data_IF_609499422426
#
_entry.id   IF_609499422426
#
_cell.length_a   1.000
_cell.length_b   1.000
_cell.length_c   1.000
_cell.angle_alpha   90.00
_cell.angle_beta   90.00
_cell.angle_gamma   90.00
#
_symmetry.space_group_name_H-M   'P 1'
#
loop_
_entity.id
_entity.type
_entity.pdbx_description
1 polymer ?
#
# COMPACT_ATOMS: atom_id res chain seq x y z
N UNK A 1 -13.04 -24.63 -25.58
CA UNK A 1 -12.15 -24.11 -25.67
C UNK A 1 -11.66 -24.56 -24.40
N UNK A 2 -10.36 -24.38 -23.72
CA UNK A 2 -9.99 -24.91 -22.60
C UNK A 2 -9.98 -23.34 -21.72
N UNK A 3 -10.78 -22.79 -21.03
CA UNK A 3 -10.92 -21.31 -19.96
C UNK A 3 -9.22 -21.11 -19.38
N UNK A 4 -9.18 -19.91 -19.65
CA UNK A 4 -7.53 -19.81 -19.18
C UNK A 4 -7.77 -18.99 -17.65
N UNK A 5 -7.14 -19.63 -16.96
CA UNK A 5 -6.96 -18.44 -15.55
C UNK A 5 -5.55 -17.92 -15.19
N UNK A 6 -5.51 -16.77 -15.20
CA UNK A 6 -4.53 -16.11 -14.49
C UNK A 6 -4.24 -16.64 -13.39
N UNK A 7 -3.11 -17.64 -13.14
CA UNK A 7 -2.07 -17.89 -11.76
C UNK A 7 -0.84 -17.32 -11.99
N UNK A 8 -0.46 -16.23 -10.93
CA UNK A 8 0.66 -15.54 -10.57
C UNK A 8 0.70 -14.96 -9.56
N UNK A 9 1.90 -14.88 -8.17
CA UNK A 9 2.00 -13.81 -7.52
C UNK A 9 1.50 -12.27 -7.70
N UNK A 10 0.80 -11.82 -7.60
CA UNK A 10 0.14 -10.22 -7.80
C UNK A 10 0.64 -9.52 -6.87
N UNK A 11 2.16 -8.36 -7.73
CA UNK A 11 3.19 -7.58 -6.75
C UNK A 11 1.85 -6.17 -6.26
N UNK A 12 2.11 -5.71 -5.01
CA UNK A 12 1.83 -4.34 -5.18
C UNK A 12 2.74 -3.33 -4.21
N UNK A 13 2.38 -2.03 -4.13
CA UNK A 13 3.36 -1.16 -3.45
C UNK A 13 3.73 -1.31 -2.14
N UNK A 14 3.21 -1.92 -1.40
CA UNK A 14 3.40 -2.36 -0.38
C UNK A 14 2.32 -1.31 0.80
N UNK A 15 1.45 -0.77 -0.13
CA UNK A 15 0.21 0.24 0.52
C UNK A 15 -1.00 -0.66 0.99
N UNK A 16 -0.93 -1.95 1.10
CA UNK A 16 -2.33 -2.16 1.27
C UNK A 16 -3.78 -1.19 1.39
N UNK A 17 -3.67 -0.69 0.23
CA UNK A 17 -4.65 -0.21 -0.01
C UNK A 17 -6.10 -0.74 -0.53
N UNK A 18 -6.40 -1.96 -1.18
CA UNK A 18 -7.34 -2.38 -1.15
C UNK A 18 -8.24 -3.02 -0.34
N UNK A 19 -9.25 -2.72 0.17
CA UNK A 19 -9.60 -3.27 1.21
C UNK A 19 -10.91 -4.34 0.51
N UNK A 20 -10.67 -5.39 1.43
CA UNK A 20 -11.74 -6.63 1.35
C UNK A 20 -13.00 -6.36 1.65
N UNK A 21 -14.28 -6.43 1.16
CA UNK A 21 -15.39 -6.57 2.01
C UNK A 21 -16.11 -8.12 2.10
N UNK A 22 -17.33 -7.89 2.95
CA UNK A 22 -18.00 -8.93 3.87
C UNK A 22 -17.20 -10.00 5.14
N UNK A 23 -16.08 -9.35 5.43
CA UNK A 23 -15.49 -9.80 6.78
C UNK A 23 -15.90 -10.33 7.38
N UNK A 24 -17.49 -9.30 7.94
CA UNK A 24 -17.94 -9.78 9.00
C UNK A 24 -18.38 -10.90 9.00
N UNK A 25 -18.67 -11.30 7.77
CA UNK A 25 -19.34 -12.75 8.09
C UNK A 25 -18.37 -13.82 8.53
N UNK A 26 -16.86 -13.56 8.08
CA UNK A 26 -15.74 -14.31 8.48
C UNK A 26 -15.07 -14.17 9.69
N UNK A 27 -15.56 -13.63 10.65
CA UNK A 27 -14.77 -13.42 11.57
C UNK A 27 -14.26 -14.15 12.10
N UNK A 28 -14.77 -15.69 12.21
CA UNK A 28 -14.38 -17.11 12.99
C UNK A 28 -13.30 -17.18 12.23
N UNK A 29 -13.13 -17.28 10.80
CA UNK A 29 -12.01 -17.62 10.00
C UNK A 29 -10.66 -17.07 10.07
N UNK A 30 -10.92 -15.44 9.99
CA UNK A 30 -9.91 -14.72 10.99
C UNK A 30 -9.39 -14.81 11.85
N UNK A 31 -10.24 -14.98 13.11
CA UNK A 31 -9.50 -15.29 14.30
C UNK A 31 -8.68 -16.71 14.34
N UNK A 32 -9.20 -18.10 13.77
CA UNK A 32 -8.79 -19.07 13.42
C UNK A 32 -7.14 -18.97 12.82
N UNK A 33 -7.19 -17.83 11.65
CA UNK A 33 -6.29 -17.67 11.12
C UNK A 33 -4.98 -17.16 12.26
N UNK A 34 -5.44 -16.22 12.63
CA UNK A 34 -4.86 -15.19 13.70
C UNK A 34 -3.69 -16.34 14.81
N UNK A 35 -5.00 -17.05 15.60
CA UNK A 35 -4.56 -17.89 16.45
C UNK A 35 -3.36 -19.21 16.33
N UNK A 36 -2.72 -18.88 15.19
CA UNK A 36 -1.79 -20.28 14.45
C UNK A 36 -0.41 -19.28 14.41
N UNK A 37 -0.65 -17.51 14.20
CA UNK A 37 0.44 -16.97 14.53
C UNK A 37 0.86 -16.74 15.64
N UNK A 38 2.05 -16.95 16.08
CA UNK A 38 2.87 -17.05 17.18
C UNK A 38 3.41 -15.66 18.08
N UNK A 39 3.40 -14.71 17.35
CA UNK A 39 3.47 -13.63 16.98
C UNK A 39 2.40 -12.31 16.77
N UNK A 40 2.85 -11.34 17.61
CA UNK A 40 2.00 -10.05 17.80
C UNK A 40 0.71 -9.79 18.45
N UNK A 41 0.40 -10.65 19.13
CA UNK A 41 -0.84 -9.47 20.49
C UNK A 41 -0.07 -8.28 20.74
N UNK A 42 -0.08 -7.61 20.10
CA UNK A 42 0.34 -6.19 20.74
C UNK A 42 -1.26 -5.59 21.85
N UNK A 43 -1.07 -5.21 22.69
CA UNK A 43 -2.41 -5.15 23.49
C UNK A 43 -3.72 -4.57 22.49
N UNK A 44 -3.19 -4.01 21.85
CA UNK A 44 -4.30 -3.15 21.77
C UNK A 44 -4.70 -2.94 20.19
N UNK A 45 -3.96 -3.66 19.16
CA UNK A 45 -4.04 -3.76 17.91
C UNK A 45 -3.27 -4.87 17.24
N UNK A 46 -4.20 -5.58 16.04
CA UNK A 46 -3.35 -6.44 15.40
C UNK A 46 -3.63 -6.05 14.01
N UNK A 47 -1.88 -6.26 13.66
CA UNK A 47 -1.03 -6.15 12.68
C UNK A 47 -0.60 -7.22 11.64
N UNK A 48 -1.17 -8.01 10.83
CA UNK A 48 -0.60 -9.66 10.70
C UNK A 48 -0.05 -9.74 9.37
N UNK A 49 1.03 -9.54 8.81
CA UNK A 49 1.14 -9.87 7.14
C UNK A 49 0.93 -11.36 6.86
N UNK A 50 0.21 -11.91 5.32
CA UNK A 50 -0.14 -13.31 5.56
C UNK A 50 -0.72 -12.94 3.88
N UNK A 51 -0.66 -13.91 2.87
CA UNK A 51 -0.84 -13.94 1.73
C UNK A 51 -1.82 -14.44 1.54
N UNK A 52 -2.60 -13.75 0.88
CA UNK A 52 -4.02 -13.60 0.16
C UNK A 52 -4.38 -14.23 -1.56
N UNK A 53 -5.38 -15.29 -1.72
CA UNK A 53 -5.23 -15.91 -2.63
C UNK A 53 -6.84 -15.55 -3.30
N UNK A 54 -6.68 -14.41 -4.52
CA UNK A 54 -7.87 -14.35 -5.37
C UNK A 54 -8.38 -15.26 -6.08
N UNK A 55 -9.65 -15.50 -6.20
CA UNK A 55 -10.30 -16.60 -7.06
C UNK A 55 -11.46 -16.13 -7.63
N UNK A 56 -12.26 -15.76 -8.99
CA UNK A 56 -12.87 -15.75 -9.10
C UNK A 56 -14.03 -16.64 -9.07
N UNK A 57 -15.34 -16.53 -8.63
CA UNK A 57 -16.71 -16.83 -8.45
C UNK A 57 -17.21 -16.56 -9.46
N UNK A 58 -17.29 -16.36 -11.08
CA UNK A 58 -18.59 -16.79 -11.59
C UNK A 58 -20.12 -17.37 -11.44
N UNK A 59 -20.08 -18.47 -10.68
CA UNK A 59 -21.18 -18.76 -9.97
C UNK A 59 -21.97 -18.72 -8.87
N UNK A 60 -21.43 -17.33 -8.62
CA UNK A 60 -21.78 -16.66 -7.49
C UNK A 60 -23.48 -16.11 -7.99
N UNK A 61 -24.87 -16.17 -7.05
CA UNK A 61 -25.88 -16.21 -7.23
C UNK A 61 -25.88 -14.23 -7.23
N UNK A 62 -25.27 -13.38 -6.83
CA UNK A 62 -25.56 -12.11 -6.56
C UNK A 62 -24.88 -11.17 -7.37
N UNK A 63 -23.79 -11.77 -7.49
CA UNK A 63 -22.27 -11.03 -8.70
C UNK A 63 -21.74 -11.82 -9.28
N UNK A 64 -21.89 -12.30 -10.63
CA UNK A 64 -21.36 -12.78 -11.17
C UNK A 64 -19.61 -12.68 -11.78
N UNK A 65 -19.39 -11.07 -11.71
CA UNK A 65 -18.10 -11.13 -11.74
C UNK A 65 -17.65 -11.17 -10.09
N UNK A 66 -17.76 -11.68 -9.10
CA UNK A 66 -17.49 -12.27 -7.41
C UNK A 66 -15.77 -12.61 -7.87
N UNK A 67 -15.38 -11.92 -7.32
CA UNK A 67 -13.47 -12.41 -6.77
C UNK A 67 -13.63 -12.37 -5.50
N UNK A 68 -13.43 -13.51 -4.63
CA UNK A 68 -13.54 -14.36 -3.20
C UNK A 68 -11.95 -14.20 -3.26
N UNK A 69 -11.46 -13.42 -1.92
CA UNK A 69 -10.54 -13.63 -1.02
C UNK A 69 -10.02 -14.46 0.16
N UNK A 70 -9.40 -15.57 -0.24
CA UNK A 70 -8.94 -16.63 0.55
C UNK A 70 -7.13 -16.48 1.52
N UNK A 71 -7.82 -16.47 2.64
CA UNK A 71 -6.21 -16.92 3.26
C UNK A 71 -5.93 -18.30 4.02
N UNK A 72 -4.93 -18.94 4.17
CA UNK A 72 -4.70 -20.34 4.35
C UNK A 72 -6.04 -20.83 3.95
N UNK A 73 -6.43 -21.10 2.67
CA UNK A 73 -7.68 -21.72 2.19
C UNK A 73 -9.12 -21.21 2.65
N UNK A 74 -9.42 -20.43 3.53
CA UNK A 74 -10.07 -19.97 4.43
C UNK A 74 -10.71 -18.52 3.53
N UNK A 75 -12.09 -19.04 3.28
CA UNK A 75 -12.77 -17.07 2.55
C UNK A 75 -13.26 -16.66 3.83
N UNK A 76 -12.48 -15.49 3.64
CA UNK A 76 -11.96 -14.43 4.37
C UNK A 76 -13.14 -13.36 3.93
N UNK A 77 -13.23 -13.08 2.85
CA UNK A 77 -14.32 -12.15 2.22
C UNK A 77 -14.33 -12.06 0.34
N UNK A 78 -14.65 -11.07 0.05
CA UNK A 78 -15.00 -10.58 -1.36
C UNK A 78 -14.06 -9.06 -1.62
N UNK A 79 -13.82 -8.90 -3.14
CA UNK A 79 -13.81 -7.62 -3.70
C UNK A 79 -14.94 -7.05 -3.78
N UNK A 80 -14.75 -5.61 -3.48
CA UNK A 80 -16.13 -4.57 -3.88
C UNK A 80 -16.00 -5.07 -5.51
N UNK A 81 -17.99 -5.09 -5.54
CA UNK A 81 -18.22 -5.22 -6.91
C UNK A 81 -17.55 -4.40 -7.84
N UNK A 82 -17.60 -3.31 -7.72
CA UNK A 82 -16.70 -2.28 -8.65
C UNK A 82 -15.15 -3.07 -8.88
N UNK A 83 -14.62 -2.88 -8.16
CA UNK A 83 -13.15 -3.33 -8.46
C UNK A 83 -12.89 -4.63 -8.86
N UNK A 84 -14.18 -6.15 -8.66
CA UNK A 84 -14.06 -7.05 -8.93
C UNK A 84 -14.47 -7.24 -10.73
N UNK A 85 -15.40 -6.36 -10.71
CA UNK A 85 -16.03 -5.93 -12.35
C UNK A 85 -14.70 -5.39 -13.26
N UNK A 86 -14.08 -4.58 -12.50
CA UNK A 86 -13.19 -3.89 -13.33
C UNK A 86 -11.52 -5.14 -13.25
N UNK A 87 -11.23 -5.84 -12.46
CA UNK A 87 -10.52 -6.83 -12.89
C UNK A 87 -10.90 -7.83 -13.83
N UNK A 88 -12.02 -8.39 -13.81
CA UNK A 88 -12.84 -9.20 -14.55
C UNK A 88 -12.58 -8.46 -15.88
N UNK A 89 -12.99 -7.21 -16.25
CA UNK A 89 -12.98 -6.63 -17.34
C UNK A 89 -11.32 -6.55 -17.59
N UNK A 90 -10.04 -6.32 -17.08
CA UNK A 90 -9.01 -6.33 -17.42
C UNK A 90 -8.21 -7.81 -17.86
N UNK A 91 -8.80 -8.41 -17.23
CA UNK A 91 -8.26 -10.14 -17.28
C UNK A 91 -9.03 -10.15 -19.02
N UNK A 92 -10.27 -10.08 -19.70
CA UNK A 92 -10.48 -10.70 -20.40
C UNK A 92 -9.98 -9.87 -21.25
N UNK A 93 -9.27 -8.30 -21.35
CA UNK A 93 -8.90 -7.88 -22.32
C UNK A 93 -7.03 -8.38 -22.51
N UNK A 94 -6.93 -9.11 -21.24
CA UNK A 94 -5.51 -9.63 -21.48
C UNK A 94 -5.84 -11.17 -21.57
N UNK A 95 -6.76 -11.99 -22.21
CA UNK A 95 -6.74 -13.14 -23.16
C UNK A 95 -7.63 -13.81 -21.49
N UNK A 96 -7.95 -13.51 -20.54
CA UNK A 96 -7.53 -14.47 -19.47
C UNK A 96 -9.33 -14.40 -19.13
N UNK A 97 -10.08 -15.35 -18.75
CA UNK A 97 -11.62 -16.01 -18.49
C UNK A 97 -11.78 -16.15 -17.02
N UNK A 98 -10.54 -16.29 -15.99
CA UNK A 98 -10.39 -15.91 -14.36
C UNK A 98 -9.16 -15.68 -14.05
N UNK A 99 -9.31 -15.72 -12.68
CA UNK A 99 -8.04 -15.33 -11.68
C UNK A 99 -8.03 -16.58 -10.76
N UNK A 100 -6.92 -16.96 -10.51
CA UNK A 100 -6.50 -17.54 -9.11
C UNK A 100 -5.10 -17.35 -9.33
N UNK A 101 -4.81 -15.98 -8.41
CA UNK A 101 -3.72 -15.36 -8.32
C UNK A 101 -3.33 -15.18 -6.39
N UNK A 102 -2.07 -15.27 -6.10
CA UNK A 102 -2.17 -15.03 -4.93
C UNK A 102 -1.46 -13.30 -4.72
N UNK A 103 -1.10 -12.66 -3.80
CA UNK A 103 -0.46 -11.38 -3.61
C UNK A 103 -0.71 -11.35 -1.68
N UNK A 104 0.19 -10.50 -1.50
CA UNK A 104 0.50 -9.56 -0.05
C UNK A 104 -0.76 -8.86 0.73
N UNK A 105 -0.98 -9.59 1.79
CA UNK A 105 -2.46 -8.97 2.61
C UNK A 105 -2.07 -8.69 4.08
N UNK A 106 -2.51 -7.61 4.50
CA UNK A 106 -2.50 -7.41 5.84
C UNK A 106 -3.40 -7.66 6.82
N UNK A 107 -3.85 -8.17 7.81
CA UNK A 107 -5.03 -8.45 8.68
C UNK A 107 -4.84 -7.09 9.63
N UNK A 108 -6.16 -6.34 9.77
CA UNK A 108 -5.82 -5.66 11.11
C UNK A 108 -7.01 -5.66 11.85
N UNK A 109 -7.18 -4.94 13.10
CA UNK A 109 -8.39 -4.74 13.46
C UNK A 109 -8.35 -5.78 14.99
N UNK A 110 -9.26 -6.07 15.49
CA UNK A 110 -9.43 -7.10 16.25
C UNK A 110 -9.23 -7.18 17.68
N UNK A 111 -9.35 -5.86 18.18
CA UNK A 111 -9.18 -5.02 19.55
C UNK A 111 -10.62 -4.26 20.30
N UNK A 112 -10.48 -4.71 21.24
CA UNK A 112 -11.49 -3.40 22.33
C UNK A 112 -11.37 -2.53 22.68
N UNK A 113 -12.58 -1.48 22.12
CA UNK A 113 -12.53 -0.37 22.67
C UNK A 113 -13.29 -0.24 24.21
N UNK A 114 -13.22 1.17 24.91
CA UNK A 114 -14.20 0.92 26.13
C UNK A 114 -15.22 0.66 25.87
N UNK A 115 -16.22 0.91 24.50
CA UNK A 115 -17.58 0.63 24.11
C UNK A 115 -17.40 0.09 23.17
N UNK A 116 -16.88 -1.06 22.81
CA UNK A 116 -17.63 -1.53 21.80
C UNK A 116 -15.82 -3.05 21.38
N UNK A 117 -16.20 -3.35 20.20
CA UNK A 117 -14.70 -4.19 19.78
C UNK A 117 -15.38 -4.03 18.01
N UNK A 118 -13.53 -3.89 17.73
CA UNK A 118 -13.47 -3.76 16.22
C UNK A 118 -13.05 -4.65 15.85
N UNK A 119 -13.94 -5.10 14.67
CA UNK A 119 -13.89 -6.55 13.99
C UNK A 119 -12.28 -6.59 13.30
N UNK A 120 -12.10 -7.60 12.88
CA UNK A 120 -10.90 -7.74 11.94
C UNK A 120 -11.44 -7.20 10.52
N UNK A 121 -10.35 -6.53 10.01
CA UNK A 121 -10.43 -6.45 8.30
C UNK A 121 -9.19 -7.06 7.46
N UNK A 122 -9.55 -7.19 6.13
CA UNK A 122 -8.48 -7.51 5.59
C UNK A 122 -8.36 -6.12 4.21
N UNK A 123 -7.01 -6.07 3.85
CA UNK A 123 -6.15 -5.26 2.81
C UNK A 123 -5.07 -5.90 2.22
N UNK A 124 -5.66 -5.97 0.71
CA UNK A 124 -4.85 -6.18 -0.25
C UNK A 124 -3.18 -5.48 -0.64
N UNK A 125 -2.68 -5.37 -0.62
CA UNK A 125 -1.20 -5.19 -1.87
C UNK A 125 -1.42 -5.63 -3.73
N UNK A 126 -2.70 -4.98 -3.86
CA UNK A 126 -2.42 -4.82 -5.17
C UNK A 126 -2.52 -3.86 -6.12
N UNK A 127 -1.68 -3.66 -7.11
CA UNK A 127 -1.98 -2.26 -8.35
C UNK A 127 -3.02 -1.92 -8.22
N UNK A 128 -4.18 -1.22 -8.60
CA UNK A 128 -5.05 -1.02 -9.32
C UNK A 128 -4.88 0.38 -10.06
N UNK A 129 -5.43 0.16 -11.53
CA UNK A 129 -5.09 1.08 -12.87
C UNK A 129 -5.81 2.51 -11.78
N UNK A 130 -6.55 2.43 -11.18
CA UNK A 130 -6.81 4.25 -10.78
C UNK A 130 -5.56 5.02 -10.16
N UNK A 131 -4.22 4.34 -10.13
CA UNK A 131 -3.78 5.02 -10.40
C UNK A 131 -2.68 5.69 -11.64
N UNK A 132 -3.27 4.83 -12.35
CA UNK A 132 -2.47 5.25 -13.92
C UNK A 132 -3.11 6.51 -14.79
N UNK A 133 -4.17 6.72 -13.99
CA UNK A 133 -4.98 7.68 -14.89
C UNK A 133 -5.23 9.39 -14.76
N UNK A 134 -4.20 9.49 -14.04
CA UNK A 134 -3.78 11.29 -14.01
C UNK A 134 -2.43 11.25 -14.75
N UNK A 135 -2.84 11.89 -15.85
CA UNK A 135 -1.70 12.32 -17.45
C UNK A 135 -0.02 11.51 -16.80
N UNK A 136 0.59 10.77 -17.79
CA UNK A 136 1.18 10.96 -19.15
C UNK A 136 1.66 12.73 -19.29
N UNK A 137 2.38 12.39 -18.86
CA UNK A 137 3.28 13.84 -19.34
C UNK A 137 5.13 12.76 -19.51
N UNK A 138 5.84 13.00 -20.51
CA UNK A 138 6.99 11.58 -20.81
C UNK A 138 8.23 11.86 -19.82
N UNK A 139 7.93 12.20 -18.79
CA UNK A 139 9.00 12.87 -17.79
C UNK A 139 8.97 11.65 -17.39
N UNK A 140 10.28 10.85 -17.29
CA UNK A 140 10.58 9.60 -16.09
C UNK A 140 10.89 10.31 -15.06
N UNK A 141 9.83 10.07 -13.64
CA UNK A 141 9.54 10.38 -12.55
C UNK A 141 10.93 10.40 -11.74
N UNK A 142 12.14 11.07 -11.81
CA UNK A 142 13.22 11.20 -11.65
C UNK A 142 13.04 12.04 -10.49
N UNK A 143 12.37 12.60 -10.57
CA UNK A 143 12.45 14.21 -9.63
C UNK A 143 10.70 14.58 -9.43
N UNK A 144 10.56 14.67 -8.12
CA UNK A 144 9.47 14.93 -7.53
C UNK A 144 10.03 16.34 -6.62
N UNK A 145 8.67 16.58 -6.92
CA UNK A 145 8.91 18.48 -5.82
C UNK A 145 7.10 18.37 -4.88
N UNK A 146 7.52 18.12 -4.02
CA UNK A 146 5.72 18.61 -2.91
C UNK A 146 6.63 19.58 -1.80
N UNK A 147 4.92 19.79 -1.29
CA UNK A 147 4.97 20.12 0.04
C UNK A 147 4.67 18.91 1.16
N UNK A 148 4.94 19.57 2.47
CA UNK A 148 5.04 18.52 3.65
C UNK A 148 4.13 19.68 4.67
N UNK A 149 3.55 19.50 5.68
CA UNK A 149 3.26 20.25 6.36
C UNK A 149 4.08 19.91 7.78
N UNK A 150 4.15 20.87 8.12
CA UNK A 150 4.46 21.14 9.88
C UNK A 150 4.26 20.35 10.85
N UNK A 151 4.44 19.37 11.50
CA UNK A 151 3.58 19.31 13.45
C UNK A 151 3.12 20.78 13.94
N UNK A 152 2.02 21.24 13.58
CA UNK A 152 1.80 22.06 14.72
C UNK A 152 2.74 22.30 16.16
N UNK A 153 3.04 21.70 16.74
CA UNK A 153 3.42 21.17 17.77
C UNK A 153 5.48 21.64 18.21
N UNK A 154 5.95 21.33 16.53
CA UNK A 154 7.33 21.95 16.43
C UNK A 154 7.39 23.29 15.66
N UNK A 155 8.18 24.17 16.65
CA UNK A 155 8.06 25.93 16.23
C UNK A 155 9.31 25.45 14.99
N UNK A 156 9.09 26.27 13.97
CA UNK A 156 10.24 26.28 12.88
C UNK A 156 11.49 26.41 12.95
N UNK A 157 11.57 26.59 14.09
CA UNK A 157 12.95 27.52 15.19
C UNK A 157 13.71 26.37 16.23
N UNK A 158 12.69 25.54 16.36
CA UNK A 158 12.89 24.33 17.24
C UNK A 158 13.74 23.37 16.20
N UNK A 159 13.46 23.37 14.69
CA UNK A 159 14.00 22.11 13.51
C UNK A 159 15.15 23.37 13.15
N UNK A 160 16.45 22.40 13.30
CA UNK A 160 17.68 22.65 12.66
C UNK A 160 17.33 22.74 11.09
N UNK A 161 16.94 22.86 10.40
CA UNK A 161 16.68 22.31 9.21
C UNK A 161 16.00 23.77 8.98
N UNK A 162 17.06 24.29 7.07
CA UNK A 162 17.00 24.97 6.18
C UNK A 162 17.05 24.71 5.17
N UNK A 163 17.08 25.34 4.06
CA UNK A 163 17.08 25.51 3.01
C UNK A 163 18.27 24.49 1.84
N UNK A 164 18.50 23.64 1.35
CA UNK A 164 19.65 22.84 1.19
C UNK A 164 19.69 21.89 1.82
N UNK A 165 19.06 21.14 3.57
CA UNK A 165 19.49 20.45 3.63
C UNK A 165 19.06 19.05 3.34
N UNK A 166 19.58 18.22 3.22
CA UNK A 166 19.29 16.22 2.74
C UNK A 166 17.98 16.09 4.08
N UNK A 167 17.05 15.62 3.23
CA UNK A 167 15.98 14.78 3.68
C UNK A 167 15.94 13.43 3.68
N UNK A 168 15.38 12.52 4.83
CA UNK A 168 15.64 11.21 4.42
C UNK A 168 13.77 10.61 5.24
N UNK A 169 13.26 9.70 4.01
CA UNK A 169 12.47 9.03 4.14
C UNK A 169 11.82 8.06 4.93
N UNK A 170 11.01 8.02 5.40
CA UNK A 170 10.72 6.37 6.54
C UNK A 170 9.35 6.03 6.66
N UNK A 171 9.22 4.60 6.40
CA UNK A 171 7.47 4.04 6.75
C UNK A 171 7.91 3.33 7.66
N UNK A 172 6.93 3.44 8.88
CA UNK A 172 6.50 2.30 9.76
C UNK A 172 6.17 0.94 8.91
N UNK A 173 6.48 -0.23 9.31
CA UNK A 173 6.03 -1.08 8.84
C UNK A 173 4.82 -1.67 9.50
N UNK A 174 4.21 -1.40 10.53
CA UNK A 174 2.45 -1.01 10.94
C UNK A 174 2.31 0.08 10.12
N UNK A 175 2.47 1.30 9.01
CA UNK A 175 1.84 2.42 8.81
C UNK A 175 2.69 2.57 7.72
N UNK A 176 2.78 1.50 6.58
CA UNK A 176 3.47 1.82 5.49
C UNK A 176 2.86 2.98 4.78
N UNK A 177 1.27 3.63 4.98
CA UNK A 177 1.06 4.72 3.96
C UNK A 177 1.00 5.92 4.59
N UNK A 178 1.94 5.55 5.46
CA UNK A 178 2.61 7.07 6.59
C UNK A 178 4.03 7.49 6.38
N UNK A 179 4.28 7.60 4.92
CA UNK A 179 5.71 8.14 4.92
C UNK A 179 6.11 9.46 5.47
N UNK A 180 7.49 9.46 7.05
CA UNK A 180 7.41 10.24 7.51
C UNK A 180 9.09 11.03 6.41
N UNK A 181 8.80 11.78 7.08
CA UNK A 181 10.17 13.32 6.46
C UNK A 181 11.71 13.60 7.49
N UNK A 182 12.19 13.30 7.35
CA UNK A 182 13.23 13.79 8.54
C UNK A 182 14.46 14.43 7.87
N UNK A 183 14.85 15.41 8.73
CA UNK A 183 15.69 16.09 8.81
C UNK A 183 17.30 16.13 9.63
N UNK A 184 18.06 15.21 9.21
CA UNK A 184 19.37 14.93 9.93
C UNK A 184 18.94 14.27 11.04
N UNK A 185 19.98 13.22 11.67
CA UNK A 185 19.55 12.17 12.78
C UNK A 185 18.97 10.86 11.52
N UNK A 186 18.91 9.71 12.75
CA UNK A 186 18.37 8.41 12.04
C UNK A 186 17.10 8.74 12.10
N UNK A 187 16.36 7.53 11.08
CA UNK A 187 15.17 7.31 12.36
C UNK A 187 14.64 6.56 13.26
N UNK A 188 13.72 7.36 13.29
CA UNK A 188 13.16 7.30 15.01
C UNK A 188 13.45 8.82 16.11
N UNK A 189 14.44 9.67 15.95
CA UNK A 189 15.03 10.70 16.60
C UNK A 189 14.59 11.63 15.81
N UNK A 190 15.40 13.34 17.26
CA UNK A 190 14.67 14.39 16.70
C UNK A 190 14.98 14.90 14.89
N UNK A 191 13.97 16.33 14.80
CA UNK A 191 14.16 16.80 13.62
C UNK A 191 12.73 15.80 12.07
N UNK A 192 11.59 15.44 12.69
CA UNK A 192 11.08 15.38 11.78
C UNK A 192 10.09 16.05 11.44
N UNK A 193 10.61 16.54 10.23
CA UNK A 193 9.80 17.63 9.13
C UNK A 193 8.29 17.41 8.83
N UNK A 194 8.10 16.19 8.74
CA UNK A 194 6.22 16.18 8.40
C UNK A 194 6.12 14.91 7.34
N UNK A 195 5.08 14.62 6.75
CA UNK A 195 4.96 13.43 6.21
C UNK A 195 4.84 13.60 4.43
N UNK A 196 5.13 12.67 3.59
CA UNK A 196 4.90 12.57 2.20
C UNK A 196 3.40 12.64 2.11
N UNK A 197 2.77 13.85 0.91
CA UNK A 197 1.62 13.67 0.69
C UNK A 197 1.13 12.81 -0.14
N UNK A 198 -0.44 12.54 -0.19
CA UNK A 198 -1.08 10.90 -0.67
C UNK A 198 -0.51 11.10 -1.98
N UNK A 199 -0.51 11.76 -2.67
CA UNK A 199 -0.04 12.06 -4.39
C UNK A 199 1.23 11.34 -4.29
N UNK A 200 2.31 11.29 -3.71
CA UNK A 200 3.35 10.94 -3.90
C UNK A 200 4.52 9.63 -2.56
N UNK A 201 3.03 9.29 -1.61
CA UNK A 201 3.21 7.85 -1.28
C UNK A 201 3.81 6.76 -2.59
N UNK A 202 2.98 6.42 -3.00
CA UNK A 202 3.51 5.33 -4.04
C UNK A 202 4.81 5.13 -4.38
N UNK A 203 5.28 6.30 -5.14
CA UNK A 203 6.49 6.55 -5.86
C UNK A 203 7.82 6.67 -4.62
N UNK A 204 7.69 6.88 -3.76
CA UNK A 204 8.02 6.52 -2.55
C UNK A 204 8.44 5.62 -1.89
N UNK A 205 7.09 4.97 -1.79
CA UNK A 205 7.16 3.70 -0.14
C UNK A 205 7.90 2.62 -1.87
N UNK A 206 7.37 2.70 -3.33
CA UNK A 206 8.22 1.75 -4.03
C UNK A 206 9.63 1.63 -3.75
N UNK A 207 9.99 2.86 -3.85
CA UNK A 207 12.01 2.88 -3.90
C UNK A 207 11.95 2.33 -2.02
N UNK A 208 11.36 3.15 -1.56
CA UNK A 208 11.96 2.84 -0.13
C UNK A 208 11.88 1.07 0.42
N UNK A 209 10.85 0.37 -0.38
CA UNK A 209 11.22 -0.72 -0.35
C UNK A 209 11.62 -1.76 -1.21
N UNK A 210 12.14 -1.35 -2.58
CA UNK A 210 13.57 -1.89 -2.98
C UNK A 210 14.60 -1.58 -2.78
N UNK A 211 14.76 -0.66 -1.70
CA UNK A 211 15.88 -0.47 -0.76
C UNK A 211 16.64 0.81 -2.24
N UNK A 212 15.93 1.01 -2.56
CA UNK A 212 16.77 2.49 -3.86
C UNK A 212 17.18 3.38 -3.05
N UNK A 213 18.36 4.31 -3.20
CA UNK A 213 18.51 5.10 -2.77
C UNK A 213 17.40 6.61 -3.42
N UNK A 214 17.64 7.64 -2.46
CA UNK A 214 17.40 9.25 -3.18
C UNK A 214 17.87 10.38 -2.76
N UNK A 215 18.10 11.03 -3.52
CA UNK A 215 18.38 12.46 -3.50
C UNK A 215 17.38 13.48 -3.03
N UNK A 216 17.05 13.59 -1.74
CA UNK A 216 15.99 14.35 -1.51
C UNK A 216 16.37 15.56 -0.33
N UNK A 217 16.24 17.20 -1.00
CA UNK A 217 16.30 18.28 -0.14
C UNK A 217 15.83 19.21 -0.18
N UNK A 218 15.74 19.79 0.95
CA UNK A 218 14.65 21.43 1.27
C UNK A 218 15.34 22.15 0.12
N UNK A 219 14.22 22.63 -0.34
CA UNK A 219 14.36 23.55 -1.53
C UNK A 219 13.75 24.62 -1.04
N UNK A 220 12.62 25.12 -0.49
CA UNK A 220 12.14 26.45 0.08
C UNK A 220 11.53 26.37 1.37
N UNK A 221 11.38 27.70 1.93
CA UNK A 221 9.83 27.32 3.05
C UNK A 221 9.15 28.53 3.04
N UNK A 222 7.58 28.10 2.81
CA UNK A 222 6.45 29.32 2.99
C UNK A 222 5.82 28.98 4.13
N UNK A 223 5.49 30.04 5.12
CA UNK A 223 5.04 29.63 6.13
C UNK A 223 4.85 28.51 7.55
N UNK A 224 4.44 27.55 7.45
CA UNK A 224 4.69 26.15 8.14
C UNK A 224 4.85 24.84 6.83
N UNK A 225 4.85 25.46 6.00
CA UNK A 225 5.25 24.21 4.97
C UNK A 225 6.75 23.95 4.45
N UNK A 226 7.28 22.89 3.93
CA UNK A 226 8.15 23.08 3.56
C UNK A 226 8.08 21.98 2.35
N UNK A 227 8.73 22.45 1.10
CA UNK A 227 9.10 22.59 -0.31
C UNK A 227 10.12 21.39 -0.21
N UNK A 228 10.10 20.31 -0.86
CA UNK A 228 11.01 18.88 -0.73
C UNK A 228 11.37 18.56 -2.32
N UNK A 229 12.28 18.67 -2.80
CA UNK A 229 12.69 18.23 -3.89
C UNK A 229 13.29 16.69 -3.76
N UNK A 230 12.65 15.57 -4.13
CA UNK A 230 13.27 14.49 -3.93
C UNK A 230 13.59 13.97 -4.96
N UNK A 231 14.52 13.21 -5.33
CA UNK A 231 15.61 12.76 -7.06
C UNK A 231 15.08 11.37 -6.16
N UNK A 232 14.22 10.15 -7.00
CA UNK A 232 14.43 8.82 -7.28
C UNK A 232 15.73 8.34 -7.87
N UNK A 233 16.70 8.20 -7.20
CA UNK A 233 17.95 7.42 -8.17
C UNK A 233 17.88 6.13 -8.38
N UNK A 234 17.27 5.79 -9.63
CA UNK A 234 17.29 4.18 -10.58
C UNK A 234 18.85 3.80 -9.88
N UNK A 235 18.49 2.40 -9.15
CA UNK A 235 19.54 1.83 -8.70
C UNK A 235 19.64 1.12 -9.97
N UNK A 236 20.92 0.74 -10.29
CA UNK A 236 21.05 -0.66 -11.57
C UNK A 236 20.31 -2.12 -10.58
N UNK A 237 19.25 -2.25 -11.01
CA UNK A 237 18.65 -3.33 -10.47
C UNK A 237 17.98 -3.42 -11.81
N UNK A 238 18.02 -5.01 -12.32
CA UNK A 238 18.27 -5.33 -13.99
C UNK A 238 16.62 -5.98 -13.34
N UNK A 239 15.36 -5.28 -13.29
CA UNK A 239 13.62 -5.99 -13.41
C UNK A 239 13.04 -5.46 -14.57
N UNK A 240 13.09 -5.56 -15.40
CA UNK A 240 12.19 -5.33 -16.63
C UNK A 240 10.80 -5.44 -16.12
N UNK A 241 10.09 -4.11 -16.55
CA UNK A 241 8.82 -4.08 -15.94
C UNK A 241 8.24 -5.18 -16.94
N UNK A 242 7.21 -5.97 -17.28
CA UNK A 242 7.06 -6.75 -18.15
C UNK A 242 6.01 -6.11 -18.42
N UNK A 243 6.59 -5.45 -20.17
CA UNK A 243 5.47 -5.13 -20.99
C UNK A 243 4.57 -5.49 -20.92
N UNK A 244 2.93 -4.67 -20.79
CA UNK A 244 1.68 -4.74 -21.98
C UNK A 244 2.22 -3.73 -23.01
N UNK A 245 2.71 -4.51 -23.96
CA UNK A 245 2.69 -4.16 -25.32
C UNK A 245 2.42 -5.55 -26.02
N UNK A 246 1.79 -5.87 -26.84
CA UNK A 246 1.29 -6.10 -28.23
C UNK A 246 1.18 -8.10 -27.79
#
# INVERSE_FOLDING_TARGET
>A
MASKTLRRHLDGPELFQLEVVGESHFQKNLQAILSRYESHRIPDRVTQRATARIVSEPTNKHDPNAVQVLIEDLLIGYLDRETAARIRKQLAHAGFDSIDATCSSLIVGGFNLQFGHVLYGVKLDIFTKSQRRRKAQDVPVTELTFFTETPAALAPNELLAYVGNAVKFWSSPDTPSRIHIYCRGGVGGDGKLGTVPKDYIIPIQRHLSAGLEFDATIIAQSDQRWQIRCRLIQGYSVFEFVGLAA
#
